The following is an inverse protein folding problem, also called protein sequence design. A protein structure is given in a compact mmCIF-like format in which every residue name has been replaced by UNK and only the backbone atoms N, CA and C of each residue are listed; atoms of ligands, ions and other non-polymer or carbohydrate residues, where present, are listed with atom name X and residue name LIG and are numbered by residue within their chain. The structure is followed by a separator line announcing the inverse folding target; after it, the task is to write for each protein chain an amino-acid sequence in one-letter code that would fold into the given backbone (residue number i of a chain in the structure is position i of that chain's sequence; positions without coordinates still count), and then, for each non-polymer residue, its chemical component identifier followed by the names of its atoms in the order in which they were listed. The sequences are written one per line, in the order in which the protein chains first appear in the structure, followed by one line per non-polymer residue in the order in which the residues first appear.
data_IF_516649901088
#
_entry.id   IF_516649901088
#
_cell.length_a   1.000
_cell.length_b   1.000
_cell.length_c   1.000
_cell.angle_alpha   90.00
_cell.angle_beta   90.00
_cell.angle_gamma   90.00
#
_symmetry.space_group_name_H-M   'P 1'
#
loop_
_entity.id
_entity.type
_entity.pdbx_description
1 polymer ?
#
# COMPACT_ATOMS: atom_id res chain seq x y z
N UNK A 1 -13.12 -17.14 -3.04
CA UNK A 1 -12.50 -16.32 -1.97
C UNK A 1 -11.89 -14.91 -2.63
N UNK A 2 -12.41 -13.92 -1.91
CA UNK A 2 -12.21 -12.51 -2.37
C UNK A 2 -11.31 -11.88 -1.99
N UNK A 3 -10.02 -11.21 -2.41
CA UNK A 3 -9.29 -10.54 -1.84
C UNK A 3 -9.63 -9.35 -1.72
N UNK A 4 -9.18 -8.71 -0.10
CA UNK A 4 -9.90 -7.51 0.19
C UNK A 4 -8.53 -7.14 0.48
N UNK A 5 -8.50 -5.81 1.04
CA UNK A 5 -7.72 -4.87 2.27
C UNK A 5 -8.06 -3.99 2.75
N UNK A 6 -8.11 -3.47 3.84
CA UNK A 6 -8.32 -2.51 4.61
C UNK A 6 -7.41 -1.47 5.72
N UNK A 7 -7.26 -0.36 5.12
CA UNK A 7 -6.76 0.64 5.95
C UNK A 7 -7.47 1.33 7.17
N UNK A 8 -6.46 0.98 8.10
CA UNK A 8 -7.15 1.50 9.46
C UNK A 8 -5.87 3.17 9.24
N UNK A 9 -6.26 4.29 9.06
CA UNK A 9 -5.25 5.24 9.23
C UNK A 9 -5.45 5.83 10.38
N UNK A 10 -4.98 6.16 11.51
CA UNK A 10 -5.23 7.09 12.60
C UNK A 10 -4.11 7.63 13.01
N UNK A 11 -4.39 8.25 14.07
CA UNK A 11 -3.54 8.80 15.14
C UNK A 11 -3.72 8.16 16.34
N UNK A 12 -2.53 8.40 17.18
CA UNK A 12 -2.69 7.93 18.71
C UNK A 12 -1.98 8.88 19.39
N UNK A 13 -3.35 9.22 20.56
CA UNK A 13 -2.53 10.16 21.55
C UNK A 13 -1.24 10.61 22.03
N UNK A 14 -0.41 12.00 21.79
CA UNK A 14 0.54 11.92 22.01
C UNK A 14 0.78 11.53 23.78
N UNK A 15 1.81 10.21 23.65
CA UNK A 15 2.35 9.90 25.32
C UNK A 15 1.72 8.72 25.39
N UNK A 16 0.96 8.00 24.07
CA UNK A 16 0.34 6.67 24.25
C UNK A 16 0.71 5.75 23.23
N UNK A 17 1.72 6.17 22.68
CA UNK A 17 2.55 5.18 21.51
C UNK A 17 2.56 3.68 21.72
N UNK A 18 3.79 3.58 23.37
CA UNK A 18 4.13 2.21 23.64
C UNK A 18 2.53 1.74 23.79
N UNK A 19 1.98 2.17 24.61
CA UNK A 19 0.57 1.62 24.83
C UNK A 19 -0.36 1.01 23.70
N UNK A 20 -0.64 2.03 22.77
CA UNK A 20 -0.94 1.38 21.57
C UNK A 20 0.26 0.40 21.10
N UNK A 21 1.25 0.25 21.09
CA UNK A 21 2.00 -0.28 20.23
C UNK A 21 2.10 -1.65 21.08
N UNK A 22 2.12 -2.06 22.55
CA UNK A 22 1.66 -2.93 23.30
C UNK A 22 0.07 -3.81 22.74
N UNK A 23 -0.37 -2.75 22.93
CA UNK A 23 -2.25 -3.23 22.74
C UNK A 23 -2.25 -3.91 21.12
N UNK A 24 -1.56 -3.20 19.82
CA UNK A 24 -2.09 -4.26 18.87
C UNK A 24 -0.85 -5.54 18.55
N UNK A 25 0.28 -5.04 19.37
CA UNK A 25 1.51 -6.11 18.81
C UNK A 25 0.86 -7.85 20.46
N UNK A 26 0.22 -7.37 21.27
CA UNK A 26 -0.56 -8.09 21.79
C UNK A 26 -1.87 -8.44 21.66
N UNK A 27 -3.20 -7.98 22.82
CA UNK A 27 -4.18 -8.84 22.63
C UNK A 27 -5.07 -8.15 21.17
N UNK A 28 -5.06 -7.39 20.41
CA UNK A 28 -5.40 -6.86 19.24
C UNK A 28 -4.93 -8.39 18.18
N UNK A 29 -3.77 -8.56 18.30
CA UNK A 29 -2.98 -9.44 16.88
C UNK A 29 -3.34 -11.04 17.91
N UNK A 30 -3.73 -10.90 18.76
CA UNK A 30 -4.81 -12.23 19.80
C UNK A 30 -5.90 -12.35 19.29
N UNK A 31 -6.72 -11.70 19.05
CA UNK A 31 -8.21 -11.30 18.56
C UNK A 31 -8.62 -11.32 17.02
N UNK A 32 -7.16 -10.70 16.56
CA UNK A 32 -7.36 -10.47 14.82
C UNK A 32 -7.12 -12.35 14.36
N UNK A 33 -6.36 -13.25 15.26
CA UNK A 33 -6.40 -14.85 14.81
C UNK A 33 -8.25 -15.22 15.07
N UNK A 34 -9.19 -14.71 15.52
CA UNK A 34 -10.20 -15.40 15.59
C UNK A 34 -11.05 -15.13 14.20
N UNK A 35 -10.09 -13.86 13.46
CA UNK A 35 -11.00 -13.29 12.12
C UNK A 35 -11.22 -14.56 10.66
N UNK A 36 -12.45 -14.81 10.76
CA UNK A 36 -12.11 -15.94 9.45
C UNK A 36 -11.25 -14.95 7.84
N UNK A 37 -10.54 -15.13 7.03
CA UNK A 37 -10.07 -15.52 6.33
C UNK A 37 -8.96 -14.09 6.38
N UNK A 38 -8.33 -14.21 7.08
CA UNK A 38 -7.15 -12.84 7.63
C UNK A 38 -5.93 -13.15 7.28
N UNK A 39 -5.28 -12.62 6.34
CA UNK A 39 -4.30 -13.58 5.47
C UNK A 39 -2.63 -12.89 6.56
N UNK A 40 -3.04 -11.33 6.50
CA UNK A 40 -2.11 -10.37 7.32
C UNK A 40 -2.45 -9.14 7.83
N UNK A 41 -2.21 -9.14 9.04
CA UNK A 41 -1.97 -7.57 9.75
C UNK A 41 -0.39 -7.00 10.04
N UNK A 42 -0.83 -6.09 9.48
CA UNK A 42 0.83 -5.31 9.43
C UNK A 42 0.91 -3.89 10.19
N UNK A 43 1.56 -3.05 10.96
CA UNK A 43 1.36 -1.56 11.29
C UNK A 43 2.85 -0.95 10.75
N UNK A 44 2.48 0.35 10.54
CA UNK A 44 2.55 1.23 9.95
C UNK A 44 3.17 2.64 10.01
N UNK A 45 4.31 3.17 10.46
CA UNK A 45 4.24 4.81 10.61
C UNK A 45 4.82 5.54 9.51
N UNK A 46 4.08 6.75 9.36
CA UNK A 46 4.31 8.00 8.03
C UNK A 46 5.71 7.91 7.91
N UNK A 47 6.25 7.63 6.93
CA UNK A 47 7.75 7.73 6.32
C UNK A 47 8.39 9.30 6.67
N UNK A 48 9.20 9.96 7.39
CA UNK A 48 9.56 11.31 7.12
C UNK A 48 10.01 11.82 5.64
N UNK A 49 10.39 10.59 4.51
CA UNK A 49 10.52 10.72 3.22
C UNK A 49 9.39 10.81 2.30
N UNK A 50 8.98 11.11 1.59
CA UNK A 50 8.01 11.37 1.05
C UNK A 50 8.42 11.63 -0.38
N UNK A 51 7.03 10.96 -1.27
CA UNK A 51 7.04 12.02 -2.99
C UNK A 51 6.92 13.25 -3.42
N UNK A 52 5.76 13.42 -2.46
CA UNK A 52 5.12 14.21 -2.61
C UNK A 52 5.19 15.24 -1.05
N UNK A 53 6.05 15.95 -0.64
CA UNK A 53 6.85 16.66 0.48
C UNK A 53 5.55 17.42 0.97
N UNK A 54 4.65 18.13 -0.21
CA UNK A 54 3.83 19.42 0.25
C UNK A 54 2.52 18.89 0.06
N UNK A 55 2.12 17.73 0.06
CA UNK A 55 1.08 16.56 0.10
C UNK A 55 0.96 17.03 1.71
N UNK A 56 -0.12 16.90 2.31
CA UNK A 56 -0.39 16.96 3.96
C UNK A 56 -0.35 15.41 4.31
N UNK A 57 0.52 15.07 5.28
CA UNK A 57 0.71 13.69 5.65
C UNK A 57 -0.82 13.48 7.17
N UNK A 58 -1.75 13.52 7.01
CA UNK A 58 -2.59 13.62 8.30
C UNK A 58 -2.67 12.38 9.15
N UNK A 59 -1.74 11.01 9.01
CA UNK A 59 -2.35 10.35 9.42
C UNK A 59 -1.05 9.79 10.09
N UNK A 60 -0.18 9.85 11.59
CA UNK A 60 1.13 9.26 11.68
C UNK A 60 0.87 7.72 11.35
N UNK A 61 -0.03 7.28 11.77
CA UNK A 61 -0.23 5.54 11.67
C UNK A 61 -1.03 4.79 10.97
N UNK A 62 -0.88 3.77 10.19
CA UNK A 62 -1.00 2.76 9.22
C UNK A 62 -1.23 1.10 9.89
N UNK A 63 -2.69 0.94 10.15
CA UNK A 63 -2.39 -0.79 10.09
C UNK A 63 -3.18 -1.60 9.11
N UNK A 64 -2.43 -2.48 7.74
CA UNK A 64 -3.05 -2.87 7.07
C UNK A 64 -3.64 -4.33 7.45
N UNK A 65 -5.15 -4.43 6.92
CA UNK A 65 -5.42 -6.16 7.27
C UNK A 65 -5.59 -6.63 5.79
N UNK A 66 -5.14 -7.56 5.27
CA UNK A 66 -5.30 -7.88 4.28
C UNK A 66 -6.21 -9.36 4.60
N UNK A 67 -7.31 -9.70 3.43
CA UNK A 67 -7.79 -10.71 3.62
C UNK A 67 -8.34 -11.52 2.64
N UNK A 68 -8.66 -12.71 2.55
CA UNK A 68 -9.06 -13.57 1.28
C UNK A 68 -10.56 -14.07 2.24
N UNK A 69 -11.68 -13.24 1.81
CA UNK A 69 -12.71 -13.37 2.26
C UNK A 69 -13.66 -14.49 1.44
N UNK A 70 -14.32 -15.77 2.17
CA UNK A 70 -15.10 -16.77 1.62
C UNK A 70 -16.77 -15.73 1.59
N UNK A 71 -16.50 -15.41 2.50
CA UNK A 71 -18.26 -14.29 2.72
C UNK A 71 -17.93 -12.95 2.66
N UNK A 72 -17.58 -11.93 2.12
CA UNK A 72 -16.91 -10.43 2.39
C UNK A 72 -17.79 -9.83 3.12
N UNK A 73 -19.58 -9.36 3.13
CA UNK A 73 -20.92 -9.49 3.43
C UNK A 73 -21.06 -9.89 4.93
N UNK A 74 -20.64 -10.37 5.16
CA UNK A 74 -20.35 -11.23 6.68
C UNK A 74 -19.05 -11.24 7.66
N UNK A 75 -17.79 -11.57 7.12
CA UNK A 75 -16.37 -11.45 7.54
C UNK A 75 -15.75 -10.55 7.52
N UNK A 76 -16.28 -9.31 6.19
CA UNK A 76 -15.46 -8.44 7.32
C UNK A 76 -15.64 -7.06 7.79
N UNK A 77 -17.28 -7.36 7.99
CA UNK A 77 -17.93 -6.31 9.23
C UNK A 77 -17.12 -6.63 10.79
N UNK A 78 -16.92 -8.04 10.72
CA UNK A 78 -16.13 -8.66 12.14
C UNK A 78 -14.71 -8.26 12.63
N UNK A 79 -14.08 -7.44 11.54
CA UNK A 79 -12.72 -6.40 12.06
C UNK A 79 -13.61 -4.92 13.06
N UNK A 80 -14.58 -4.46 12.56
CA UNK A 80 -15.15 -3.53 13.30
C UNK A 80 -14.94 -3.56 15.17
N UNK A 81 -15.57 -4.11 15.72
CA UNK A 81 -15.65 -4.31 17.01
C UNK A 81 -14.07 -4.28 17.44
N UNK A 82 -13.16 -4.91 16.30
CA UNK A 82 -11.52 -4.79 16.77
C UNK A 82 -11.04 -3.48 16.80
N UNK A 83 -11.30 -2.91 16.08
CA UNK A 83 -10.96 -1.79 15.67
C UNK A 83 -11.59 -0.39 17.02
N UNK A 84 -12.79 -0.92 17.25
CA UNK A 84 -13.65 -0.16 18.25
C UNK A 84 -12.66 -0.01 19.60
N UNK A 85 -12.33 -1.32 20.30
CA UNK A 85 -11.69 -1.71 21.03
C UNK A 85 -10.15 -0.19 21.82
N UNK A 86 -9.46 -0.20 20.40
CA UNK A 86 -8.65 1.22 20.22
C UNK A 86 -9.13 2.38 20.82
N UNK A 87 -10.44 2.72 20.45
CA UNK A 87 -11.08 4.22 20.50
C UNK A 87 -11.31 4.07 21.86
N UNK A 88 -12.02 2.54 22.28
CA UNK A 88 -12.36 2.48 24.04
C UNK A 88 -11.85 2.56 24.62
N UNK A 89 -10.44 1.97 24.20
CA UNK A 89 -9.38 2.35 24.87
C UNK A 89 -8.68 3.75 25.11
N UNK A 90 -9.28 4.53 24.36
CA UNK A 90 -8.76 5.91 24.09
C UNK A 90 -7.11 5.93 23.46
N UNK A 91 -6.75 5.10 22.60
CA UNK A 91 -5.73 4.73 22.02
C UNK A 91 -5.52 5.15 20.27
N UNK A 92 -7.28 5.47 20.13
CA UNK A 92 -6.89 6.42 18.82
C UNK A 92 -7.22 8.00 19.25
N UNK A 93 -7.05 9.01 18.79
CA UNK A 93 -7.32 10.25 18.68
C UNK A 93 -8.62 10.44 18.40
N UNK A 94 -9.49 11.21 18.85
CA UNK A 94 -10.73 11.45 18.87
C UNK A 94 -10.90 12.70 17.99
N UNK A 95 -10.07 13.26 17.31
CA UNK A 95 -10.35 14.49 16.61
C UNK A 95 -10.84 13.88 15.39
N UNK A 96 -11.64 14.85 14.61
CA UNK A 96 -12.12 15.08 13.19
C UNK A 96 -11.32 14.56 12.09
N UNK A 97 -11.44 13.77 11.51
CA UNK A 97 -10.36 13.49 10.35
C UNK A 97 -8.67 12.78 10.96
N UNK A 98 -8.76 12.97 12.60
CA UNK A 98 -7.71 11.75 12.97
C UNK A 98 -7.84 9.82 12.59
N UNK A 99 -9.01 9.59 12.15
CA UNK A 99 -8.93 8.40 11.77
C UNK A 99 -9.90 8.17 10.68
N UNK A 100 -9.63 7.30 9.74
CA UNK A 100 -10.20 7.01 8.69
C UNK A 100 -9.97 5.28 8.12
N UNK A 101 -11.04 4.43 7.65
CA UNK A 101 -11.80 2.84 7.51
C UNK A 101 -11.83 3.16 6.29
N UNK A 102 -10.53 2.67 5.20
CA UNK A 102 -11.14 2.30 3.91
C UNK A 102 -10.79 0.71 3.61
N UNK A 103 -12.03 0.46 3.40
CA UNK A 103 -11.73 -0.93 2.79
C UNK A 103 -11.94 -1.39 1.06
N UNK A 104 -11.13 -2.09 0.46
CA UNK A 104 -10.85 -1.98 -1.02
C UNK A 104 -11.09 -3.69 -1.41
N UNK A 105 -11.61 -3.67 -2.65
CA UNK A 105 -11.61 -4.79 -3.38
C UNK A 105 -10.43 -5.43 -4.02
N UNK A 106 -9.63 -6.07 -3.76
CA UNK A 106 -8.33 -6.49 -4.91
C UNK A 106 -8.59 -7.01 -5.82
N UNK A 107 -7.88 -6.26 -7.07
CA UNK A 107 -8.33 -7.30 -8.30
C UNK A 107 -7.43 -8.42 -8.67
N UNK A 108 -6.12 -8.61 -7.85
CA UNK A 108 -5.66 -9.74 -7.74
C UNK A 108 -4.37 -10.14 -6.20
N UNK A 109 -3.99 -10.97 -6.38
CA UNK A 109 -2.64 -11.29 -5.32
C UNK A 109 -1.64 -10.29 -5.82
N UNK A 110 -0.66 -10.17 -4.45
CA UNK A 110 0.70 -9.32 -5.35
C UNK A 110 1.13 -10.11 -6.50
N UNK A 111 1.50 -8.42 -7.16
CA UNK A 111 2.76 -8.70 -8.18
C UNK A 111 3.66 -8.47 -8.18
N UNK A 112 4.48 -9.72 -7.64
CA UNK A 112 6.03 -9.63 -7.15
C UNK A 112 7.23 -9.30 -8.21
N UNK A 113 7.94 -8.27 -7.76
CA UNK A 113 9.48 -8.22 -8.70
C UNK A 113 9.98 -9.50 -8.16
N UNK A 114 11.12 -9.50 -9.33
CA UNK A 114 12.13 -10.84 -9.38
C UNK A 114 13.36 -10.33 -8.80
N UNK A 115 13.32 -9.03 -8.38
CA UNK A 115 14.20 -8.11 -7.17
C UNK A 115 13.98 -8.29 -5.73
N UNK A 116 12.64 -9.03 -5.23
CA UNK A 116 12.17 -10.00 -4.43
C UNK A 116 13.00 -10.65 -3.61
N UNK A 117 13.36 -10.07 -2.23
CA UNK A 117 14.16 -11.31 -1.08
C UNK A 117 13.50 -11.93 -0.24
N UNK A 118 12.72 -13.18 -0.30
CA UNK A 118 11.89 -13.82 0.23
C UNK A 118 12.61 -13.88 1.73
N UNK A 119 13.64 -13.88 2.15
CA UNK A 119 14.36 -14.07 3.64
C UNK A 119 15.06 -12.49 4.13
N UNK A 120 14.63 -11.11 3.41
CA UNK A 120 14.63 -10.07 3.62
C UNK A 120 13.10 -9.89 4.78
N UNK A 121 12.98 -8.96 5.36
CA UNK A 121 11.49 -8.35 5.94
C UNK A 121 11.26 -6.78 4.61
N UNK A 122 10.08 -6.56 4.78
CA UNK A 122 9.70 -5.71 4.40
C UNK A 122 10.15 -4.34 4.97
N UNK A 123 10.60 -3.18 4.20
CA UNK A 123 11.00 -2.24 4.82
C UNK A 123 10.37 -1.06 5.33
N UNK A 124 8.92 -1.00 4.38
CA UNK A 124 7.81 -0.12 4.23
C UNK A 124 6.60 -0.62 3.13
N UNK A 125 5.69 0.31 3.11
CA UNK A 125 4.73 0.20 2.11
C UNK A 125 4.53 1.41 1.47
N UNK A 126 3.76 1.98 0.39
CA UNK A 126 3.38 2.99 0.07
C UNK A 126 2.08 2.97 -0.33
N UNK A 127 1.06 3.85 -0.10
CA UNK A 127 -0.20 3.89 -0.70
C UNK A 127 -1.08 5.12 -1.77
N UNK A 128 -1.08 4.62 -2.68
CA UNK A 128 -1.53 5.57 -3.92
C UNK A 128 -2.97 5.96 -3.85
N UNK A 129 -3.72 6.62 -3.55
CA UNK A 129 -5.18 7.15 -3.32
C UNK A 129 -5.37 7.68 -4.76
N UNK A 130 -6.03 7.10 -5.63
CA UNK A 130 -6.41 7.77 -7.00
C UNK A 130 -7.58 7.81 -7.36
N UNK A 131 -8.10 8.55 -8.59
CA UNK A 131 -9.51 8.41 -9.27
C UNK A 131 -8.85 7.77 -10.46
N UNK A 132 -9.35 7.82 -11.62
CA UNK A 132 -9.24 7.13 -12.89
C UNK A 132 -10.34 8.39 -13.50
N UNK A 133 -9.55 8.75 -14.69
CA UNK A 133 -10.50 9.82 -15.22
C UNK A 133 -11.82 9.38 -15.75
N UNK A 134 -13.21 9.77 -15.76
CA UNK A 134 -14.44 9.60 -16.31
C UNK A 134 -14.73 9.03 -17.64
N UNK A 135 -15.08 7.60 -17.59
CA UNK A 135 -15.42 6.77 -18.93
C UNK A 135 -13.78 6.33 -19.18
N UNK A 136 -12.93 6.41 -18.63
CA UNK A 136 -11.45 5.58 -19.13
C UNK A 136 -11.26 4.86 -17.84
N UNK A 137 -12.61 4.01 -17.45
CA UNK A 137 -11.78 2.94 -16.60
C UNK A 137 -10.85 1.82 -17.77
N UNK A 138 -11.46 1.05 -18.57
CA UNK A 138 -10.67 0.05 -19.12
C UNK A 138 -9.11 0.53 -19.30
N UNK A 139 -9.02 1.69 -19.88
CA UNK A 139 -7.77 2.37 -20.47
C UNK A 139 -6.94 2.23 -19.57
N UNK A 140 -7.40 2.36 -18.34
CA UNK A 140 -6.78 3.28 -16.55
C UNK A 140 -6.22 1.55 -16.38
N UNK A 141 -7.06 0.54 -16.29
CA UNK A 141 -6.47 -0.69 -15.93
C UNK A 141 -5.70 -1.82 -16.87
N UNK A 142 -5.81 -1.28 -18.95
CA UNK A 142 -4.97 -1.72 -19.17
C UNK A 142 -3.36 -0.92 -19.08
N UNK A 143 -3.54 0.28 -18.95
CA UNK A 143 -2.04 0.81 -19.23
C UNK A 143 -1.11 0.39 -17.14
N UNK A 144 -2.37 0.39 -16.34
CA UNK A 144 -1.56 -0.41 -15.25
C UNK A 144 -1.28 -1.65 -14.89
N UNK A 145 -2.05 -2.87 -15.82
CA UNK A 145 -1.52 -4.33 -16.14
C UNK A 145 -0.60 -4.64 -17.03
N UNK A 146 -0.43 -3.39 -18.21
CA UNK A 146 0.46 -3.96 -19.33
C UNK A 146 1.44 -3.28 -18.98
N UNK A 147 2.03 -1.94 -18.43
CA UNK A 147 2.39 -1.12 -18.27
C UNK A 147 3.33 -1.11 -16.97
N UNK A 148 2.22 -0.13 -16.43
CA UNK A 148 2.52 0.97 -15.02
C UNK A 148 3.33 -0.45 -13.82
N UNK A 149 2.52 -1.73 -14.20
CA UNK A 149 2.82 -2.00 -12.14
C UNK A 149 4.80 -2.95 -12.58
N UNK A 150 5.22 -3.10 -14.28
CA UNK A 150 5.78 -3.70 -14.31
C UNK A 150 6.91 -2.41 -14.26
N UNK A 151 6.59 -1.31 -14.57
CA UNK A 151 7.66 0.20 -14.44
C UNK A 151 8.02 0.82 -12.89
N UNK A 152 6.67 0.36 -12.19
CA UNK A 152 7.28 0.63 -10.90
C UNK A 152 7.55 -0.36 -10.00
N UNK A 153 7.41 -1.74 -10.00
CA UNK A 153 8.05 -3.01 -9.17
C UNK A 153 9.70 -3.51 -10.14
N UNK A 154 9.88 -2.76 -10.69
CA UNK A 154 11.42 -2.74 -11.40
C UNK A 154 12.23 -1.50 -10.80
N UNK A 155 11.96 -0.41 -9.96
CA UNK A 155 12.07 0.16 -9.46
C UNK A 155 13.26 -0.42 -8.45
N UNK A 156 14.75 0.09 -8.02
CA UNK A 156 15.50 -0.39 -6.81
C UNK A 156 14.35 -0.50 -5.77
N UNK A 157 14.27 -1.08 -4.71
CA UNK A 157 13.61 -0.99 -3.76
C UNK A 157 12.38 -1.53 -3.27
N UNK A 158 11.48 -1.22 -4.86
CA UNK A 158 10.34 -1.24 -4.41
C UNK A 158 10.24 -3.28 -5.55
N UNK A 159 9.07 -4.22 -4.31
CA UNK A 159 9.34 -5.71 -4.43
C UNK A 159 7.97 -6.13 -4.83
N UNK A 160 7.27 -5.34 -4.41
CA UNK A 160 5.33 -5.73 -5.47
C UNK A 160 4.60 -4.42 -5.44
N UNK A 161 3.59 -5.11 -6.30
CA UNK A 161 2.33 -4.31 -6.02
C UNK A 161 0.94 -4.79 -6.04
N UNK A 162 0.04 -4.18 -5.59
CA UNK A 162 -1.34 -4.62 -5.16
C UNK A 162 -2.17 -3.62 -5.34
N UNK A 163 -3.45 -4.12 -6.43
CA UNK A 163 -4.20 -3.03 -6.47
C UNK A 163 -5.49 -3.38 -5.95
N UNK A 164 -6.61 -2.33 -6.31
CA UNK A 164 -7.80 -2.46 -5.62
C UNK A 164 -8.81 -1.05 -5.93
N UNK A 165 -10.29 -1.56 -5.64
CA UNK A 165 -11.18 -0.32 -5.66
C UNK A 165 -11.82 -0.17 -4.30
N UNK A 166 -12.48 0.50 -4.27
CA UNK A 166 -12.76 1.00 -2.86
C UNK A 166 -14.49 0.24 -3.21
N UNK A 167 -14.40 -0.32 -1.63
CA UNK A 167 -15.63 -1.61 -1.75
C UNK A 167 -16.78 -0.66 -1.19
N UNK A 168 -18.11 -1.25 -1.60
CA UNK A 168 -19.07 -0.81 -1.49
C UNK A 168 -19.40 -1.43 0.22
N UNK A 169 -18.87 -2.31 0.45
CA UNK A 169 -18.63 -3.13 1.74
C UNK A 169 -17.88 -1.96 2.67
N UNK A 170 -18.34 -1.61 3.58
CA UNK A 170 -17.07 -0.71 4.46
C UNK A 170 -17.57 -1.03 6.17
N UNK A 171 -16.61 -1.06 6.80
CA UNK A 171 -16.11 -1.19 8.21
C UNK A 171 -17.37 -0.67 8.83
N UNK A 172 -17.43 0.90 8.27
CA UNK A 172 -18.32 1.74 8.93
C UNK A 172 -18.74 2.46 7.78
N UNK A 173 -19.58 3.42 8.07
CA UNK A 173 -20.80 4.53 6.94
C UNK A 173 -19.64 5.16 6.37
N UNK A 174 -19.43 4.87 4.98
CA UNK A 174 -18.53 5.25 4.16
C UNK A 174 -18.66 7.08 4.08
N UNK A 175 -17.21 7.56 4.69
CA UNK A 175 -16.62 8.90 4.82
C UNK A 175 -15.92 9.03 3.49
N UNK A 176 -15.62 10.39 3.29
CA UNK A 176 -14.85 10.74 2.08
C UNK A 176 -13.56 10.25 1.96
N UNK A 177 -12.90 9.64 0.93
CA UNK A 177 -12.57 8.76 0.52
C UNK A 177 -11.76 9.51 -0.64
N UNK A 178 -10.35 9.78 -0.66
CA UNK A 178 -9.62 10.77 -1.47
C UNK A 178 -9.42 10.02 -3.20
N UNK A 179 -9.73 8.59 -2.83
CA UNK A 179 -9.43 7.49 -3.96
C UNK A 179 -10.18 6.74 -3.84
N UNK A 180 -10.82 6.47 -4.76
CA UNK A 180 -11.43 5.04 -5.10
C UNK A 180 -11.03 4.06 -5.72
N UNK A 181 -9.36 4.10 -6.03
CA UNK A 181 -8.55 3.30 -6.58
C UNK A 181 -7.39 3.38 -5.48
N UNK A 182 -7.41 2.07 -5.23
CA UNK A 182 -6.33 1.92 -4.15
C UNK A 182 -4.64 1.22 -4.94
N UNK A 183 -3.58 1.89 -5.06
CA UNK A 183 -2.48 0.75 -5.35
C UNK A 183 -1.59 0.95 -4.16
N UNK A 184 -1.08 -0.39 -3.42
CA UNK A 184 -0.11 -0.89 -2.95
C UNK A 184 1.65 -1.06 -2.95
N UNK A 185 2.34 -0.38 -2.90
CA UNK A 185 3.86 -0.55 -3.55
C UNK A 185 4.27 -1.37 -2.46
N UNK A 186 4.86 -2.76 -2.00
CA UNK A 186 5.45 -2.89 -1.24
C UNK A 186 7.37 -2.75 -1.37
N UNK A 187 8.28 -2.62 -0.40
CA UNK A 187 8.99 -2.09 -0.42
C UNK A 187 10.45 -3.02 0.31
N UNK A 188 11.63 -3.26 -0.22
CA UNK A 188 12.56 -3.78 0.87
C UNK A 188 13.72 -2.81 0.62
N UNK A 189 14.40 -1.74 1.13
CA UNK A 189 14.84 -1.05 0.80
C UNK A 189 15.93 -0.32 1.94
N UNK A 190 16.73 0.15 2.26
CA UNK A 190 18.00 0.40 3.46
C UNK A 190 17.79 2.43 3.22
N UNK A 191 17.63 2.59 1.85
CA UNK A 191 17.33 3.55 1.40
C UNK A 191 16.21 4.39 0.31
N UNK A 192 14.89 4.62 1.25
CA UNK A 192 14.07 4.61 0.99
C UNK A 192 14.10 6.22 -0.27
N UNK A 193 14.75 6.77 -0.04
CA UNK A 193 15.24 7.94 -0.50
C UNK A 193 15.67 8.09 -1.68
N UNK A 194 17.01 7.26 -2.19
CA UNK A 194 17.45 7.13 -3.46
C UNK A 194 16.17 6.08 -4.45
N UNK A 195 15.43 5.29 -3.63
CA UNK A 195 14.40 4.53 -4.07
C UNK A 195 13.01 5.89 -4.93
N UNK A 196 13.27 6.77 -3.94
CA UNK A 196 12.07 7.94 -4.67
C UNK A 196 12.74 8.49 -5.72
N UNK A 197 13.63 8.99 -5.23
CA UNK A 197 14.63 9.74 -6.65
C UNK A 197 14.59 8.89 -7.70
N UNK A 198 15.18 7.43 -7.70
CA UNK A 198 15.18 6.79 -8.89
C UNK A 198 13.34 6.86 -9.75
N UNK A 199 12.89 6.35 -9.20
CA UNK A 199 11.35 6.93 -9.75
C UNK A 199 10.87 8.03 -10.25
N UNK A 200 11.03 8.71 -9.51
CA UNK A 200 10.47 10.33 -9.88
C UNK A 200 11.55 10.56 -11.17
N UNK A 201 13.26 9.97 -11.32
CA UNK A 201 13.98 10.17 -12.66
C UNK A 201 13.29 9.44 -13.57
N UNK A 202 12.66 8.60 -13.26
CA UNK A 202 12.92 7.34 -14.45
C UNK A 202 10.97 8.19 -14.86
N UNK A 203 9.99 8.06 -14.09
CA UNK A 203 9.17 9.13 -14.52
C UNK A 203 9.02 10.34 -15.62
N UNK A 204 10.32 11.07 -15.00
CA UNK A 204 10.41 12.44 -15.69
C UNK A 204 11.24 12.48 -17.06
N UNK A 205 12.01 10.87 -17.36
CA UNK A 205 12.51 10.51 -18.63
C UNK A 205 14.23 10.27 -18.73
N UNK A 206 14.60 10.59 -17.48
CA UNK A 206 16.37 11.29 -17.26
C UNK A 206 16.77 10.23 -15.90
N UNK A 207 16.50 9.46 -15.84
CA UNK A 207 17.22 8.61 -14.59
C UNK A 207 18.64 7.91 -15.54
N UNK A 208 19.42 8.15 -14.41
CA UNK A 208 21.01 8.13 -14.87
C UNK A 208 20.97 6.59 -15.19
N UNK A 209 20.07 5.20 -14.53
CA UNK A 209 20.12 4.01 -15.56
C UNK A 209 19.85 4.12 -17.15
N UNK A 210 19.50 5.42 -17.36
CA UNK A 210 18.52 5.01 -18.92
C UNK A 210 17.84 4.57 -18.83
N UNK A 211 16.79 3.75 -17.85
CA UNK A 211 15.71 3.70 -18.18
C UNK A 211 14.83 4.59 -17.50
N UNK A 212 13.29 5.03 -18.77
CA UNK A 212 12.66 6.30 -18.55
C UNK A 212 11.52 5.22 -18.30
N UNK A 213 9.73 5.88 -17.89
CA UNK A 213 9.24 5.29 -17.77
C UNK A 213 8.20 5.58 -18.96
N UNK A 214 7.27 5.43 -19.27
CA UNK A 214 6.56 5.70 -20.36
C UNK A 214 5.45 6.83 -19.94
N UNK A 215 5.15 7.83 -20.54
CA UNK A 215 4.36 8.85 -20.44
C UNK A 215 2.94 8.30 -19.55
N UNK A 216 2.53 9.43 -18.68
CA UNK A 216 1.28 8.98 -17.99
C UNK A 216 0.29 9.15 -18.89
N UNK A 217 -0.14 7.58 -18.98
CA UNK A 217 -1.70 8.09 -19.88
C UNK A 217 -2.79 8.90 -19.41
N UNK A 218 -3.31 9.39 -20.44
CA UNK A 218 -4.14 10.29 -20.20
C UNK A 218 -5.52 9.68 -19.63
N UNK A 219 -5.37 8.58 -19.43
CA UNK A 219 -6.57 7.64 -18.57
C UNK A 219 -6.12 7.67 -16.79
N UNK A 220 -5.42 8.58 -16.76
CA UNK A 220 -4.36 8.60 -15.32
C UNK A 220 -5.28 9.66 -14.32
N UNK A 221 -5.22 9.39 -13.03
CA UNK A 221 -5.75 9.82 -12.06
C UNK A 221 -6.09 11.56 -12.07
N UNK A 222 -7.04 12.03 -11.56
CA UNK A 222 -7.59 13.37 -11.77
C UNK A 222 -7.09 13.97 -10.24
N UNK A 223 -7.10 13.30 -9.36
CA UNK A 223 -6.90 13.59 -8.27
C UNK A 223 -5.73 12.51 -7.46
N UNK A 224 -4.76 12.42 -7.08
CA UNK A 224 -4.08 11.22 -6.15
C UNK A 224 -3.33 12.26 -4.98
N UNK A 225 -3.27 10.90 -3.87
CA UNK A 225 -2.58 11.44 -2.99
C UNK A 225 -1.35 9.96 -2.80
N UNK A 226 -0.36 10.30 -2.27
CA UNK A 226 0.89 9.24 -2.25
C UNK A 226 1.16 9.20 -0.55
N UNK A 227 1.02 7.97 -0.16
CA UNK A 227 2.16 8.52 1.67
C UNK A 227 2.65 7.23 1.37
N UNK A 228 3.60 7.70 2.10
CA UNK A 228 4.80 6.34 2.39
C UNK A 228 4.91 6.19 3.80
N UNK A 229 5.18 4.93 4.08
CA UNK A 229 5.14 4.44 5.55
C UNK A 229 5.81 3.46 5.65
N UNK A 230 6.76 3.44 6.74
CA UNK A 230 7.75 2.43 7.60
C UNK A 230 7.11 1.51 8.13
N UNK A 231 7.21 0.17 7.83
CA UNK A 231 6.67 -1.04 8.82
C UNK A 231 7.26 -0.97 10.12
N UNK A 232 6.75 -1.47 11.31
CA UNK A 232 6.98 -1.00 12.51
C UNK A 232 6.65 -2.30 13.01
N UNK A 233 5.69 -3.15 12.73
CA UNK A 233 5.56 -4.36 13.67
C UNK A 233 4.55 -5.10 12.28
N UNK A 234 4.74 -6.48 12.75
CA UNK A 234 3.63 -7.02 11.54
C UNK A 234 4.78 -8.69 11.57
N UNK A 235 3.72 -9.25 10.10
CA UNK A 235 4.73 -10.17 10.20
C UNK A 235 6.39 -9.95 9.67
N UNK A 236 7.32 -10.98 10.35
CA UNK A 236 8.51 -10.64 10.06
C UNK A 236 8.92 -10.54 8.09
N UNK A 237 8.25 -11.56 7.61
CA UNK A 237 8.18 -11.93 6.50
C UNK A 237 7.07 -12.37 6.05
N UNK A 238 7.37 -11.10 4.93
CA UNK A 238 6.30 -11.17 3.75
C UNK A 238 6.23 -12.56 2.72
N UNK A 239 4.83 -12.60 2.76
CA UNK A 239 4.49 -14.11 2.20
C UNK A 239 4.77 -13.77 0.78
N UNK A 240 4.55 -12.93 -0.04
CA UNK A 240 4.89 -12.38 -1.60
C UNK A 240 3.07 -12.66 -2.19
N UNK A 241 3.40 -13.40 -3.14
CA UNK A 241 1.96 -13.39 -4.07
C UNK A 241 2.79 -13.94 -5.42
N UNK A 242 2.52 -13.58 -6.43
CA UNK A 242 2.03 -14.16 -7.81
C UNK A 242 3.58 -13.69 -8.37
N UNK A 243 4.48 -13.75 -9.26
CA UNK A 243 5.35 -13.66 -9.97
C UNK A 243 4.73 -12.49 -11.00
N UNK A 244 5.50 -11.14 -11.03
CA UNK A 244 4.78 -10.69 -12.64
C UNK A 244 5.22 -11.30 -13.49
N UNK A 245 3.93 -11.38 -14.75
CA UNK A 245 4.36 -12.45 -15.95
C UNK A 245 4.58 -11.59 -17.04
N UNK A 246 5.11 -9.85 -16.91
CA UNK A 246 5.36 -9.45 -18.39
C UNK A 246 6.71 -9.17 -18.17
N UNK A 247 7.21 -8.85 -19.41
CA UNK A 247 8.54 -8.91 -20.04
C UNK A 247 9.72 -7.98 -19.73
N UNK A 248 10.15 -8.23 -18.42
CA UNK A 248 11.23 -7.77 -18.05
C UNK A 248 12.51 -7.48 -19.21
N UNK A 249 12.42 -7.74 -20.36
CA UNK A 249 13.64 -7.85 -20.81
C UNK A 249 14.08 -6.73 -20.61
N UNK A 250 13.23 -5.40 -21.43
CA UNK A 250 13.59 -4.10 -21.69
C UNK A 250 14.47 -3.61 -20.52
N UNK A 251 13.83 -3.71 -19.18
CA UNK A 251 14.22 -3.24 -18.27
C UNK A 251 16.02 -3.67 -17.83
N UNK A 252 16.02 -4.92 -18.23
CA UNK A 252 17.12 -5.85 -17.97
C UNK A 252 18.49 -5.22 -18.72
N UNK A 253 18.11 -5.30 -20.17
CA UNK A 253 19.39 -4.79 -21.09
C UNK A 253 19.67 -3.34 -20.47
N UNK A 254 18.72 -2.34 -20.56
CA UNK A 254 19.00 -1.18 -19.64
C UNK A 254 19.80 -0.70 -18.62
N UNK A 255 19.48 -1.88 -17.98
CA UNK A 255 20.06 -2.07 -16.13
C UNK A 255 22.14 -2.76 -16.49
N UNK A 256 21.92 -3.15 -17.65
CA UNK A 256 23.22 -4.26 -18.07
C UNK A 256 23.76 -3.32 -18.86
N UNK A 257 23.37 -2.16 -19.59
CA UNK A 257 23.98 -1.15 -20.41
C UNK A 257 24.80 0.02 -19.50
N UNK A 258 23.92 -0.08 -18.47
CA UNK A 258 24.31 1.25 -17.55
C UNK A 258 25.30 1.05 -16.35
N UNK A 259 25.77 -0.37 -16.66
CA UNK A 259 26.64 -0.78 -15.66
C UNK A 259 28.03 -1.31 -16.23
N UNK A 260 28.04 -0.70 -17.45
CA UNK A 260 29.05 -0.89 -18.48
C UNK A 260 29.13 0.61 -18.86
N UNK A 261 28.86 1.79 -18.09
CA UNK A 261 29.49 3.16 -18.19
C UNK A 261 30.12 3.57 -17.09
#
# INVERSE_FOLDING_TARGET
MSPYCTLHLHNVPAGREAEYAAWFDGPHRKALASLRGLVNADRFEVSPIQIMPDIPQPWRYMSLYEFDLPNAAIDLPALGPLLADARDAGLVADEDESERIYSYRMYSDWKISPNWQRDQPLSGVSIILANYTIGRYAEYQDWYDNVHSGEVINVPGHVGMKRGELSELQIEPRRYCPGDQLVLCAQQTDDLLFTIRDFSARAGGRSPSGIAMQPRSSSGSTARTVHYFNKISGDRFWKGGVAYGGDFAPYKAAQAAAQNK
#
